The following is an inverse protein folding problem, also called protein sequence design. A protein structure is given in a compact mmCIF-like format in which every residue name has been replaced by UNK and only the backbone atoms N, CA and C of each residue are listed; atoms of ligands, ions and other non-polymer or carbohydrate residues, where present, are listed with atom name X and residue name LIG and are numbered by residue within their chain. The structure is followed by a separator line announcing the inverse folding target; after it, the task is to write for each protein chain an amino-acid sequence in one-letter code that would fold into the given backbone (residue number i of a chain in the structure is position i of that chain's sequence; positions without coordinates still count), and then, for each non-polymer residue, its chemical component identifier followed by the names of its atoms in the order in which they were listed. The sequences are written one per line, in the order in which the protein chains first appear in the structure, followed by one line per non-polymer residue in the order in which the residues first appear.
data_IF_529614035790
#
_entry.id   IF_529614035790
#
_cell.length_a   1.000
_cell.length_b   1.000
_cell.length_c   1.000
_cell.angle_alpha   90.00
_cell.angle_beta   90.00
_cell.angle_gamma   90.00
#
_symmetry.space_group_name_H-M   'P 1'
#
loop_
_entity.id
_entity.type
_entity.pdbx_description
1 polymer ?
#
# COMPACT_ATOMS: atom_id res chain seq x y z
N UNK A 1 -18.81 -38.20 -4.90
CA UNK A 1 -18.62 -36.52 -5.78
C UNK A 1 -18.57 -35.87 -4.18
N UNK A 2 -17.57 -36.25 -2.90
CA UNK A 2 -17.29 -36.01 -1.88
C UNK A 2 -15.89 -36.12 -1.20
N UNK A 3 -15.38 -36.96 -1.73
CA UNK A 3 -14.04 -37.47 -1.26
C UNK A 3 -12.80 -36.21 -2.25
N UNK A 4 -13.31 -35.33 -3.40
CA UNK A 4 -12.07 -34.87 -4.13
C UNK A 4 -12.29 -33.55 -3.34
N UNK A 5 -12.87 -32.96 -2.33
CA UNK A 5 -13.13 -31.81 -1.94
C UNK A 5 -11.86 -31.93 -0.50
N UNK A 6 -11.73 -32.85 0.24
CA UNK A 6 -11.59 -33.64 1.56
C UNK A 6 -9.87 -33.77 1.01
N UNK A 7 -9.75 -33.95 -0.04
CA UNK A 7 -8.35 -34.64 -0.87
C UNK A 7 -7.49 -33.39 -1.18
N UNK A 8 -8.04 -32.18 -1.15
CA UNK A 8 -7.73 -30.71 -1.42
C UNK A 8 -7.61 -30.50 -0.35
N UNK A 9 -8.29 -30.23 0.78
CA UNK A 9 -7.96 -30.09 2.07
C UNK A 9 -6.84 -30.26 2.51
N UNK A 10 -6.87 -32.07 2.75
CA UNK A 10 -5.77 -32.98 3.09
C UNK A 10 -3.89 -32.69 2.41
N UNK A 11 -4.14 -31.94 1.33
CA UNK A 11 -3.14 -32.12 0.50
C UNK A 11 -2.62 -30.62 0.66
N UNK A 12 -3.66 -29.37 0.79
CA UNK A 12 -3.16 -27.94 0.53
C UNK A 12 -2.14 -27.75 2.24
N UNK A 13 -1.26 -27.60 2.49
CA UNK A 13 -1.21 -26.24 3.23
C UNK A 13 -1.84 -25.51 3.71
N UNK A 14 -2.67 -25.42 4.69
CA UNK A 14 -3.58 -24.51 4.76
C UNK A 14 -2.42 -23.30 5.66
N UNK A 15 -3.01 -22.21 5.07
CA UNK A 15 -2.07 -20.87 5.28
C UNK A 15 -2.32 -20.53 6.53
N UNK A 16 -1.92 -20.79 7.55
CA UNK A 16 -2.32 -20.08 8.81
C UNK A 16 -1.87 -18.48 8.70
N UNK A 17 -2.53 -17.21 8.96
CA UNK A 17 -2.68 -16.05 8.64
C UNK A 17 -2.79 -15.37 10.40
N UNK A 18 -1.91 -14.66 10.40
CA UNK A 18 -1.50 -14.41 12.43
C UNK A 18 -3.24 -13.55 12.49
N UNK A 19 -3.57 -13.30 13.29
CA UNK A 19 -5.34 -12.93 13.96
C UNK A 19 -4.96 -11.35 13.97
N UNK A 20 -3.79 -10.94 13.88
CA UNK A 20 -4.04 -9.35 13.91
C UNK A 20 -3.31 -8.95 12.03
N UNK A 21 -3.18 -9.90 11.44
CA UNK A 21 -2.76 -9.22 9.57
C UNK A 21 -4.53 -8.36 9.15
N UNK A 22 -3.76 -7.35 8.66
CA UNK A 22 -4.78 -6.40 8.18
C UNK A 22 -5.03 -6.70 6.87
N UNK A 23 -6.32 -6.74 6.16
CA UNK A 23 -6.14 -6.29 4.62
C UNK A 23 -6.40 -5.24 3.84
N UNK A 24 -5.70 -4.91 2.73
CA UNK A 24 -5.91 -4.16 2.00
C UNK A 24 -6.41 -3.87 0.54
N UNK A 25 -7.37 -3.40 0.25
CA UNK A 25 -7.45 -3.33 -1.49
C UNK A 25 -7.04 -2.15 -1.82
N UNK A 26 -5.75 -2.29 -2.41
CA UNK A 26 -5.34 -0.65 -3.14
C UNK A 26 -5.32 -0.76 -4.39
N UNK A 27 -6.40 -0.03 -4.86
CA UNK A 27 -7.02 0.32 -6.43
C UNK A 27 -5.80 1.54 -6.84
N UNK A 28 -5.51 1.17 -7.80
CA UNK A 28 -4.47 2.54 -8.99
C UNK A 28 -4.66 2.19 -10.14
N UNK A 29 -5.57 3.46 -10.97
CA UNK A 29 -5.74 4.00 -12.71
C UNK A 29 -6.93 2.15 -13.10
N UNK A 30 -7.58 2.19 -11.99
CA UNK A 30 -8.47 1.06 -12.53
C UNK A 30 -7.95 -0.20 -12.79
N UNK A 31 -6.74 -0.42 -12.68
CA UNK A 31 -6.48 -1.95 -12.74
C UNK A 31 -4.99 -1.90 -13.42
N UNK A 32 -4.63 -0.59 -13.61
CA UNK A 32 -3.38 0.05 -14.58
C UNK A 32 -1.95 -0.61 -14.36
N UNK A 33 -1.78 -0.72 -12.66
CA UNK A 33 -0.32 -1.20 -11.78
C UNK A 33 -0.64 -2.60 -11.74
N UNK A 34 -1.66 -3.98 -12.45
CA UNK A 34 -1.75 -4.63 -11.43
C UNK A 34 -0.66 -5.18 -12.13
N UNK A 35 -0.18 -5.61 -13.56
CA UNK A 35 1.13 -6.42 -13.66
C UNK A 35 1.84 -5.84 -13.49
N UNK A 36 2.83 -4.72 -13.13
CA UNK A 36 3.73 -4.15 -11.87
C UNK A 36 3.88 -5.04 -10.57
N UNK A 37 2.38 -4.81 -10.11
CA UNK A 37 2.45 -5.56 -8.76
C UNK A 37 2.86 -7.21 -8.78
N UNK A 38 2.17 -7.47 -9.56
CA UNK A 38 2.24 -8.92 -10.49
C UNK A 38 3.75 -9.68 -10.23
N UNK A 39 4.45 -8.47 -10.93
CA UNK A 39 6.22 -8.95 -11.41
C UNK A 39 7.08 -8.61 -10.26
N UNK A 40 6.90 -7.53 -10.11
CA UNK A 40 7.75 -6.48 -8.78
C UNK A 40 7.52 -6.94 -7.25
N UNK A 41 6.16 -6.94 -6.70
CA UNK A 41 5.66 -7.13 -5.80
C UNK A 41 6.17 -5.73 -5.21
N UNK A 42 5.27 -4.68 -5.57
CA UNK A 42 5.30 -3.26 -4.47
C UNK A 42 3.95 -2.78 -4.92
N UNK A 43 3.87 -1.50 -4.05
CA UNK A 43 2.94 -0.75 -4.11
C UNK A 43 3.47 0.53 -3.89
N UNK A 44 2.76 2.04 -4.24
CA UNK A 44 3.47 3.65 -3.69
C UNK A 44 2.21 4.03 -4.18
N UNK A 45 2.44 5.09 -3.67
CA UNK A 45 1.67 6.51 -3.81
C UNK A 45 2.48 7.38 -4.97
N UNK A 46 0.90 7.31 -5.66
CA UNK A 46 1.84 8.14 -7.44
C UNK A 46 1.29 9.62 -6.99
N UNK A 47 2.47 10.46 -6.11
CA UNK A 47 2.62 11.52 -5.86
C UNK A 47 4.32 12.28 -5.90
N UNK A 48 4.31 12.81 -6.44
CA UNK A 48 5.74 13.24 -6.78
C UNK A 48 6.41 14.28 -5.86
N UNK A 49 5.24 15.51 -4.99
CA UNK A 49 5.41 16.52 -4.48
C UNK A 49 5.90 15.75 -3.11
N UNK A 50 4.79 14.52 -2.70
CA UNK A 50 5.08 14.25 -1.50
C UNK A 50 5.87 13.10 -1.06
N UNK A 51 6.75 13.34 -0.97
CA UNK A 51 7.69 12.00 -0.77
C UNK A 51 7.87 11.40 0.75
N UNK A 52 9.00 10.98 0.92
CA UNK A 52 8.84 9.96 1.85
C UNK A 52 9.48 10.81 3.22
N UNK A 53 11.11 11.84 2.17
CA UNK A 53 11.70 12.73 3.04
C UNK A 53 10.85 14.17 3.15
N UNK A 54 10.11 14.24 2.34
CA UNK A 54 8.86 15.66 2.89
C UNK A 54 8.00 15.20 4.08
N UNK A 55 7.96 14.53 4.18
CA UNK A 55 6.91 13.50 5.38
C UNK A 55 7.74 13.65 6.23
N UNK A 56 8.81 13.37 6.62
CA UNK A 56 9.54 12.99 7.46
C UNK A 56 10.43 14.35 7.94
N UNK A 57 10.73 15.24 7.05
CA UNK A 57 11.34 16.48 7.38
C UNK A 57 10.22 17.98 7.35
N UNK A 58 8.89 17.77 7.81
CA UNK A 58 7.99 18.45 7.93
C UNK A 58 7.74 18.59 9.51
N UNK A 59 7.52 19.59 9.96
CA UNK A 59 7.52 20.01 10.80
C UNK A 59 6.75 19.28 11.90
N UNK A 60 5.38 19.30 11.35
CA UNK A 60 4.11 18.67 11.89
C UNK A 60 4.28 16.89 12.40
N UNK A 61 4.83 16.53 11.49
CA UNK A 61 4.95 15.13 10.64
C UNK A 61 6.30 14.41 11.38
N UNK A 62 7.16 15.16 11.46
CA UNK A 62 8.51 14.38 12.17
C UNK A 62 8.54 13.84 13.03
N UNK A 63 7.77 13.59 13.62
CA UNK A 63 7.49 12.71 15.23
C UNK A 63 6.48 11.53 14.60
N UNK A 64 6.09 10.97 15.61
CA UNK A 64 5.28 9.72 15.49
C UNK A 64 3.87 10.83 16.24
N UNK A 65 3.96 11.12 17.18
CA UNK A 65 2.17 12.36 17.75
C UNK A 65 2.11 13.17 16.52
N UNK A 66 3.28 13.84 15.92
CA UNK A 66 3.08 14.72 14.82
C UNK A 66 1.65 14.00 14.01
N UNK A 67 2.24 12.91 13.43
CA UNK A 67 1.48 12.50 12.11
C UNK A 67 0.04 12.01 12.70
N UNK A 68 -0.62 12.77 12.33
CA UNK A 68 -2.10 13.32 12.75
C UNK A 68 -2.61 13.19 11.02
N UNK A 69 -3.95 13.26 10.91
CA UNK A 69 -4.67 13.68 9.48
C UNK A 69 -4.62 15.07 9.74
N UNK A 70 -4.26 16.37 10.79
CA UNK A 70 -3.92 17.64 10.66
C UNK A 70 -2.55 17.92 9.92
N UNK A 71 -1.80 17.24 10.39
CA UNK A 71 -0.14 17.15 10.22
C UNK A 71 0.20 17.46 8.30
N UNK A 72 -0.91 16.14 8.22
CA UNK A 72 -1.05 15.27 6.62
C UNK A 72 -1.67 16.67 5.57
N UNK A 73 -2.69 17.10 6.60
CA UNK A 73 -3.40 18.22 5.75
C UNK A 73 -2.36 19.27 5.19
N UNK A 74 -1.79 19.80 6.20
CA UNK A 74 -1.14 20.97 6.47
C UNK A 74 0.42 20.79 5.31
N UNK A 75 1.19 19.54 5.85
CA UNK A 75 1.90 19.46 4.37
C UNK A 75 1.04 19.26 2.74
N UNK A 76 0.15 19.02 2.57
CA UNK A 76 -0.53 19.01 1.81
C UNK A 76 -1.07 20.54 1.26
N UNK A 77 -1.48 21.14 2.25
CA UNK A 77 -1.92 22.99 1.76
C UNK A 77 -0.61 23.56 1.06
N UNK A 78 0.37 23.04 1.98
CA UNK A 78 1.86 23.65 1.57
C UNK A 78 1.93 23.46 0.28
N UNK A 79 1.87 22.37 -0.33
CA UNK A 79 2.74 21.36 -1.54
C UNK A 79 1.77 21.76 -2.49
N UNK A 80 0.39 22.08 -2.38
CA UNK A 80 -0.83 22.31 -3.16
C UNK A 80 -1.25 23.26 -2.98
N UNK A 81 -1.21 24.59 -3.01
CA UNK A 81 -1.38 25.81 -3.11
C UNK A 81 -3.05 25.80 -3.68
N UNK A 82 -3.45 25.20 -4.75
CA UNK A 82 -4.31 25.38 -5.45
C UNK A 82 -5.44 24.22 -5.56
N UNK A 83 -5.21 23.39 -4.48
CA UNK A 83 -6.00 22.06 -4.17
C UNK A 83 -7.03 23.08 -3.11
N UNK A 84 -8.66 22.48 -3.31
CA UNK A 84 -9.65 22.65 -2.29
C UNK A 84 -9.39 21.59 -1.22
N UNK A 85 -10.31 21.93 -0.24
CA UNK A 85 -10.01 21.30 1.09
C UNK A 85 -10.14 20.10 0.85
N UNK A 86 -11.30 19.61 -0.06
CA UNK A 86 -11.33 18.33 -0.73
C UNK A 86 -10.49 17.35 -1.07
N UNK A 87 -10.19 17.91 -2.08
CA UNK A 87 -8.99 17.82 -2.68
C UNK A 87 -7.44 16.84 -1.70
N UNK A 88 -7.51 17.75 -0.69
CA UNK A 88 -6.49 17.78 0.10
C UNK A 88 -6.98 16.57 1.40
N UNK A 89 -8.18 16.93 1.78
CA UNK A 89 -8.55 16.09 2.77
C UNK A 89 -8.10 14.29 2.37
N UNK A 90 -8.78 13.96 1.06
CA UNK A 90 -8.53 13.14 0.85
C UNK A 90 -7.12 12.67 0.27
N UNK A 91 -6.52 13.03 0.09
CA UNK A 91 -4.95 12.57 -0.48
C UNK A 91 -3.99 12.46 0.99
N UNK A 92 -4.39 13.41 2.09
CA UNK A 92 -3.81 13.30 3.06
C UNK A 92 -4.10 12.14 3.92
N UNK A 93 -5.29 11.75 4.21
CA UNK A 93 -5.90 10.33 4.60
C UNK A 93 -5.78 9.35 3.88
N UNK A 94 -5.39 9.16 2.18
CA UNK A 94 -4.88 8.17 1.63
C UNK A 94 -3.58 7.61 2.06
N UNK A 95 -2.54 9.14 1.94
CA UNK A 95 -0.98 8.92 2.37
C UNK A 95 -0.79 8.56 4.11
N UNK A 96 -1.65 9.09 4.87
CA UNK A 96 -1.33 8.80 6.38
C UNK A 96 -1.85 7.06 6.20
N UNK A 97 -3.07 6.40 5.94
CA UNK A 97 -3.49 5.45 5.77
C UNK A 97 -2.01 4.08 4.97
N UNK A 98 -1.46 4.78 3.93
CA UNK A 98 -0.87 3.90 3.81
C UNK A 98 0.79 3.91 4.02
N UNK A 99 1.19 5.21 4.44
CA UNK A 99 2.58 5.44 5.53
C UNK A 99 2.19 4.81 6.92
N UNK A 100 0.93 4.94 7.92
CA UNK A 100 1.62 5.00 9.37
C UNK A 100 0.55 3.90 9.80
N UNK A 101 -0.92 3.05 9.00
CA UNK A 101 -1.59 2.30 9.00
C UNK A 101 -1.08 0.65 8.49
N UNK A 102 -1.29 0.53 6.94
CA UNK A 102 -0.22 -0.48 6.63
C UNK A 102 0.95 -0.74 6.88
N UNK A 103 1.36 -2.22 7.11
CA UNK A 103 2.33 -2.54 8.13
C UNK A 103 2.76 -3.94 7.40
N UNK A 104 4.32 -4.24 7.51
CA UNK A 104 4.76 -5.35 7.23
C UNK A 104 4.08 -6.87 8.08
N UNK A 105 3.96 -7.71 6.80
CA UNK A 105 3.00 -8.79 7.13
C UNK A 105 1.36 -8.17 7.20
N UNK A 106 1.04 -7.34 6.66
CA UNK A 106 -0.47 -6.93 6.11
C UNK A 106 -0.52 -7.81 5.02
N UNK A 107 -2.00 -7.96 4.32
CA UNK A 107 -2.00 -8.70 3.26
C UNK A 107 -2.78 -7.60 2.03
N UNK A 108 -1.93 -7.19 0.96
CA UNK A 108 -2.62 -6.26 0.49
C UNK A 108 -2.94 -7.12 -1.23
N UNK A 109 -4.56 -6.43 -1.58
CA UNK A 109 -4.72 -7.17 -2.76
C UNK A 109 -4.93 -5.93 -4.08
N UNK A 110 -4.83 -6.48 -4.43
CA UNK A 110 -5.06 -5.22 -6.37
C UNK A 110 -5.78 -5.98 -7.09
N UNK A 111 -6.88 -5.19 -7.62
CA UNK A 111 -7.47 -5.86 -8.87
C UNK A 111 -6.88 -5.32 -10.11
N UNK A 112 -7.06 -6.63 -11.19
CA UNK A 112 -7.04 -6.31 -11.97
C UNK A 112 -8.32 -5.03 -12.52
N UNK A 113 -7.85 -4.76 -14.22
CA UNK A 113 -8.91 -4.00 -14.93
C UNK A 113 -10.10 -4.55 -15.00
N UNK A 114 -10.74 -3.85 -14.36
CA UNK A 114 -12.82 -3.80 -14.32
C UNK A 114 -12.80 -5.19 -13.24
N UNK A 115 -11.42 -5.26 -12.07
CA UNK A 115 -11.69 -6.22 -11.34
C UNK A 115 -11.78 -7.56 -11.87
N UNK A 116 -11.64 -8.10 -13.13
CA UNK A 116 -11.92 -9.29 -13.42
C UNK A 116 -11.02 -10.49 -12.76
N UNK A 117 -9.50 -9.71 -12.33
CA UNK A 117 -9.11 -11.26 -11.42
C UNK A 117 -8.68 -10.21 -10.15
N UNK A 118 -8.41 -10.82 -9.40
CA UNK A 118 -7.53 -10.21 -7.78
C UNK A 118 -6.07 -11.04 -7.42
N UNK A 119 -5.13 -10.00 -6.82
CA UNK A 119 -3.93 -10.89 -6.40
C UNK A 119 -3.82 -10.13 -5.22
N UNK A 120 -3.48 -11.05 -3.99
CA UNK A 120 -3.26 -10.92 -2.71
C UNK A 120 -1.90 -11.57 -2.51
N UNK A 121 -0.97 -10.44 -2.46
CA UNK A 121 0.23 -10.83 -1.82
C UNK A 121 0.45 -10.04 -0.01
N UNK A 122 1.58 -10.85 0.83
CA UNK A 122 2.02 -10.39 2.20
C UNK A 122 2.67 -8.85 1.44
N UNK A 123 2.82 -7.85 2.50
CA UNK A 123 3.75 -6.42 2.39
C UNK A 123 5.21 -7.18 3.08
N UNK A 124 5.75 -7.18 2.05
CA UNK A 124 7.39 -7.13 3.11
C UNK A 124 8.03 -6.43 3.03
N UNK A 125 7.84 -5.05 2.13
CA UNK A 125 8.54 -3.46 2.41
C UNK A 125 7.79 -2.42 1.57
N UNK A 126 7.72 -1.03 2.48
CA UNK A 126 7.32 -0.25 1.31
C UNK A 126 8.58 0.54 0.51
N UNK A 127 8.25 0.72 -0.88
CA UNK A 127 9.44 1.73 -1.37
C UNK A 127 8.52 2.95 -1.51
N UNK A 128 9.26 3.68 -0.36
CA UNK A 128 9.41 5.01 -0.45
C UNK A 128 10.07 5.58 -1.74
N UNK A 129 9.33 6.47 -1.96
CA UNK A 129 9.58 7.16 -3.69
C UNK A 129 11.21 7.53 -3.88
N UNK A 130 11.90 6.55 -3.46
CA UNK A 130 13.53 6.66 -4.41
C UNK A 130 13.88 6.34 -6.06
N UNK A 131 14.18 7.11 -6.80
CA UNK A 131 14.63 7.21 -7.87
C UNK A 131 15.87 6.29 -7.61
N UNK A 132 15.77 4.93 -7.82
CA UNK A 132 16.76 3.65 -8.16
C UNK A 132 16.63 2.01 -7.82
N UNK A 133 16.99 1.74 -8.67
CA UNK A 133 17.61 0.35 -8.67
C UNK A 133 16.60 -1.00 -8.42
N UNK A 134 16.71 -1.66 -9.97
CA UNK A 134 16.39 -3.17 -9.81
C UNK A 134 18.05 -3.72 -9.19
N UNK A 135 17.89 -4.45 -8.33
CA UNK A 135 18.23 -5.70 -7.67
C UNK A 135 17.62 -7.03 -7.28
N UNK A 136 17.86 -8.11 -7.92
CA UNK A 136 17.22 -9.37 -7.84
C UNK A 136 17.82 -9.78 -5.81
N UNK A 137 17.10 -10.28 -5.60
CA UNK A 137 16.81 -11.15 -4.96
C UNK A 137 15.78 -12.43 -4.41
N UNK A 138 15.70 -13.24 -5.32
CA UNK A 138 15.20 -14.49 -5.81
C UNK A 138 16.32 -15.11 -4.47
N UNK A 139 15.85 -15.54 -3.43
CA UNK A 139 15.82 -17.00 -2.14
C UNK A 139 15.19 -16.41 -1.27
N UNK A 140 14.38 -16.96 -0.83
CA UNK A 140 13.78 -18.63 -0.57
C UNK A 140 12.73 -18.79 -1.46
#
# INVERSE_FOLDING_TARGET
MVKSTLDFLEKGKILEIPKDTKYWLVRADGGKFYDDFLLNNYIAISDDEITLDAINEFPQLNTDVGRTIEGYKSLYKEKYEKWNNQQIAHAASRTMKFIDEIKENDIVVVPSHRSSNLMAKAVYYYRGCEKGFFENNSKI
#
